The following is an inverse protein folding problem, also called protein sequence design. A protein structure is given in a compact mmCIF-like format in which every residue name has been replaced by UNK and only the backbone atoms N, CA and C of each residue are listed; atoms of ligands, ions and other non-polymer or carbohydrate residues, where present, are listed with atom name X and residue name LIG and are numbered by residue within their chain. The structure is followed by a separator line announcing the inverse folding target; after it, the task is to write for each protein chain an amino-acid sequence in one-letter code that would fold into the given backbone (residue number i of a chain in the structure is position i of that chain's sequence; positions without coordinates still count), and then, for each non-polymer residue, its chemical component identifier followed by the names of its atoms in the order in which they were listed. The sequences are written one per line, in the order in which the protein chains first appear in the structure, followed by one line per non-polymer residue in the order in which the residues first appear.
data_IF_589308257161
#
_entry.id   IF_589308257161
#
_cell.length_a   1.000
_cell.length_b   1.000
_cell.length_c   1.000
_cell.angle_alpha   90.00
_cell.angle_beta   90.00
_cell.angle_gamma   90.00
#
_symmetry.space_group_name_H-M   'P 1'
#
loop_
_entity.id
_entity.type
_entity.pdbx_description
1 polymer ?
#
# COMPACT_ATOMS: atom_id res chain seq x y z
N UNK A 1 -14.94 13.90 -22.11
CA UNK A 1 -15.27 14.03 -21.00
C UNK A 1 -16.59 15.12 -20.57
N UNK A 2 -17.48 14.64 -19.93
CA UNK A 2 -18.69 15.26 -19.29
C UNK A 2 -18.52 16.67 -19.11
N UNK A 3 -17.51 16.76 -17.62
CA UNK A 3 -17.02 17.98 -17.54
C UNK A 3 -16.39 18.94 -18.29
N UNK A 4 -15.78 18.43 -19.86
CA UNK A 4 -15.21 19.39 -20.97
C UNK A 4 -16.42 20.03 -21.65
N UNK A 5 -17.51 18.81 -22.05
CA UNK A 5 -18.95 19.85 -22.57
C UNK A 5 -19.44 20.26 -21.94
N UNK A 6 -19.62 20.65 -20.53
CA UNK A 6 -20.37 21.46 -19.46
C UNK A 6 -19.13 23.02 -19.56
N UNK A 7 -18.24 22.49 -19.38
CA UNK A 7 -17.49 23.99 -20.12
C UNK A 7 -17.19 25.34 -20.94
N UNK A 8 -17.72 23.72 -22.16
CA UNK A 8 -18.32 24.64 -23.41
C UNK A 8 -19.00 25.48 -23.14
N UNK A 9 -20.24 24.57 -22.58
CA UNK A 9 -21.63 25.27 -22.45
C UNK A 9 -21.50 26.48 -21.73
N UNK A 10 -20.97 26.69 -20.71
CA UNK A 10 -20.60 27.42 -19.88
C UNK A 10 -21.82 27.42 -18.33
N UNK A 11 -22.00 25.68 -18.29
CA UNK A 11 -22.12 25.29 -17.20
C UNK A 11 -21.17 24.97 -16.14
N UNK A 12 -21.06 26.24 -15.62
CA UNK A 12 -19.77 25.94 -14.57
C UNK A 12 -20.06 25.26 -13.20
N UNK A 13 -21.48 25.18 -13.14
CA UNK A 13 -22.11 24.16 -11.41
C UNK A 13 -21.65 23.02 -12.07
N UNK A 14 -21.94 22.45 -13.19
CA UNK A 14 -21.59 21.06 -13.33
C UNK A 14 -20.20 20.48 -13.71
N UNK A 15 -19.56 22.10 -14.00
CA UNK A 15 -18.05 21.74 -14.17
C UNK A 15 -17.72 21.49 -12.59
N UNK A 16 -17.66 22.46 -11.23
CA UNK A 16 -17.54 22.19 -10.18
C UNK A 16 -17.70 20.74 -9.65
N UNK A 17 -19.21 20.39 -9.78
CA UNK A 17 -19.06 19.20 -9.19
C UNK A 17 -18.55 17.95 -10.03
N UNK A 18 -18.60 18.01 -11.24
CA UNK A 18 -17.43 17.25 -12.01
C UNK A 18 -16.29 17.12 -11.46
N UNK A 19 -15.35 18.30 -11.09
CA UNK A 19 -14.23 18.40 -10.57
C UNK A 19 -13.56 17.49 -9.42
N UNK A 20 -14.92 18.11 -8.54
CA UNK A 20 -15.05 17.22 -6.73
C UNK A 20 -14.88 16.00 -7.16
N UNK A 21 -15.71 15.15 -7.94
CA UNK A 21 -15.79 13.96 -8.16
C UNK A 21 -14.85 13.50 -8.42
N UNK A 22 -14.11 14.29 -9.53
CA UNK A 22 -12.48 13.67 -10.20
C UNK A 22 -11.71 13.49 -8.85
N UNK A 23 -11.44 14.92 -8.10
CA UNK A 23 -10.42 15.08 -7.12
C UNK A 23 -10.80 13.84 -6.22
N UNK A 24 -11.81 13.19 -5.68
CA UNK A 24 -12.61 12.52 -4.65
C UNK A 24 -12.09 10.52 -5.49
N UNK A 25 -11.86 10.71 -6.61
CA UNK A 25 -12.13 9.31 -7.33
C UNK A 25 -9.82 9.06 -7.09
N UNK A 26 -9.66 10.56 -7.52
CA UNK A 26 -8.35 10.46 -7.93
C UNK A 26 -7.59 9.88 -6.32
N UNK A 27 -8.18 10.93 -5.10
CA UNK A 27 -7.61 10.80 -3.62
C UNK A 27 -8.10 8.83 -2.88
N UNK A 28 -8.97 8.34 -3.84
CA UNK A 28 -9.28 7.25 -3.54
C UNK A 28 -8.29 5.88 -4.15
N UNK A 29 -8.07 6.82 -5.22
CA UNK A 29 -7.22 5.73 -6.12
C UNK A 29 -5.95 5.84 -5.39
N UNK A 30 -5.12 6.58 -4.82
CA UNK A 30 -4.12 6.74 -4.35
C UNK A 30 -3.98 5.68 -3.34
N UNK A 31 -5.35 6.40 -2.12
CA UNK A 31 -5.16 5.72 -1.52
C UNK A 31 -5.04 4.16 -1.29
N UNK A 32 -5.49 3.52 -2.29
CA UNK A 32 -5.60 1.88 -2.57
C UNK A 32 -4.24 1.31 -3.03
N UNK A 33 -3.27 2.72 -3.99
CA UNK A 33 -2.25 2.14 -4.37
C UNK A 33 -0.87 2.20 -3.28
N UNK A 34 -1.31 2.96 -2.01
CA UNK A 34 -0.41 2.53 -1.43
C UNK A 34 -1.05 1.46 -0.15
N UNK A 35 -2.03 0.86 -0.05
CA UNK A 35 -2.69 -0.36 0.98
C UNK A 35 -2.23 -1.20 0.00
N UNK A 36 -2.00 -0.99 -1.17
CA UNK A 36 -1.61 -2.29 -2.32
C UNK A 36 -0.28 -2.86 -1.55
N UNK A 37 0.76 -1.96 -1.84
CA UNK A 37 1.75 -1.87 -1.83
C UNK A 37 2.03 -1.84 -0.25
N UNK A 38 1.46 -1.30 0.66
CA UNK A 38 1.80 -1.85 1.64
C UNK A 38 1.59 -3.40 2.31
N UNK A 39 0.19 -3.59 1.74
CA UNK A 39 0.20 -4.88 2.20
C UNK A 39 1.20 -5.96 1.07
N UNK A 40 1.66 -5.71 0.14
CA UNK A 40 2.68 -6.51 -0.87
C UNK A 40 4.08 -6.67 0.67
N UNK A 41 4.87 -5.57 0.32
CA UNK A 41 6.12 -5.31 1.82
C UNK A 41 5.39 -6.56 3.09
N UNK A 42 3.97 -6.15 3.95
CA UNK A 42 3.90 -7.32 5.19
C UNK A 42 3.95 -7.97 4.54
N UNK A 43 3.09 -8.69 3.80
CA UNK A 43 3.01 -9.68 2.85
C UNK A 43 4.40 -10.81 2.90
N UNK A 44 5.62 -10.01 2.14
CA UNK A 44 6.36 -10.89 1.87
C UNK A 44 7.60 -10.46 3.33
N UNK A 45 7.02 -9.91 4.33
CA UNK A 45 7.89 -9.54 5.87
C UNK A 45 7.44 -10.74 5.84
N UNK A 46 6.48 -11.03 6.21
CA UNK A 46 5.63 -12.51 7.14
C UNK A 46 6.38 -13.67 6.49
N UNK A 47 6.33 -13.87 5.26
CA UNK A 47 7.04 -15.15 4.54
C UNK A 47 8.60 -15.25 5.02
N UNK A 48 9.39 -13.82 4.83
CA UNK A 48 10.97 -13.98 5.44
C UNK A 48 10.65 -14.26 6.75
N UNK A 49 9.48 -14.20 7.82
CA UNK A 49 9.88 -14.40 9.15
C UNK A 49 9.58 -16.19 9.23
N UNK A 50 8.49 -16.79 8.36
CA UNK A 50 8.27 -18.45 8.13
C UNK A 50 8.75 -19.03 7.48
N UNK A 51 9.40 -18.43 6.42
CA UNK A 51 9.91 -19.58 5.69
C UNK A 51 11.45 -19.00 5.52
N UNK A 52 12.47 -19.11 6.46
CA UNK A 52 13.69 -18.96 6.35
C UNK A 52 14.49 -19.71 4.80
N UNK A 53 14.30 -20.93 4.73
CA UNK A 53 14.70 -21.95 3.66
C UNK A 53 14.24 -21.28 2.22
N UNK A 54 13.44 -20.48 2.30
CA UNK A 54 13.11 -19.85 1.01
C UNK A 54 13.54 -18.36 0.56
N UNK A 55 14.10 -18.01 1.55
CA UNK A 55 14.45 -16.59 1.47
C UNK A 55 15.73 -16.27 0.25
N UNK A 56 15.52 -15.53 -0.80
CA UNK A 56 15.93 -15.28 -1.91
C UNK A 56 15.96 -13.88 -2.20
N UNK A 57 16.66 -13.18 -2.90
CA UNK A 57 17.37 -12.21 -3.49
C UNK A 57 16.06 -11.51 -4.21
N UNK A 58 14.97 -12.32 -4.66
CA UNK A 58 13.99 -11.70 -5.49
C UNK A 58 13.01 -11.37 -4.49
N UNK A 59 12.97 -11.94 -3.22
CA UNK A 59 12.25 -11.31 -2.12
C UNK A 59 12.70 -10.09 -1.54
N UNK A 60 13.89 -9.97 -1.14
CA UNK A 60 14.24 -8.71 -1.09
C UNK A 60 14.24 -7.93 -1.61
N UNK A 61 14.47 -7.75 -3.05
CA UNK A 61 14.32 -6.82 -3.83
C UNK A 61 12.66 -6.50 -4.19
N UNK A 62 11.75 -7.36 -3.84
CA UNK A 62 10.22 -7.25 -3.52
C UNK A 62 10.17 -6.42 -2.43
N UNK A 63 10.58 -6.50 -1.40
CA UNK A 63 10.21 -5.60 -0.07
C UNK A 63 10.75 -4.09 -0.43
N UNK A 64 12.16 -4.30 -1.01
CA UNK A 64 12.82 -2.88 -1.45
C UNK A 64 11.94 -2.03 -2.23
N UNK A 65 11.38 -2.72 -3.79
CA UNK A 65 10.45 -1.91 -4.46
C UNK A 65 9.27 -1.49 -3.60
N UNK A 66 8.91 -2.66 -2.75
CA UNK A 66 7.46 -2.06 -1.89
C UNK A 66 7.78 -0.77 -1.31
N UNK A 67 8.30 -0.91 -0.74
CA UNK A 67 9.40 0.63 0.13
C UNK A 67 9.45 1.66 -0.62
N UNK A 68 9.81 1.71 -2.01
CA UNK A 68 10.09 3.05 -3.03
C UNK A 68 8.83 3.13 -3.32
N UNK A 69 8.51 2.45 -3.62
CA UNK A 69 7.09 2.70 -4.21
C UNK A 69 6.04 3.46 -3.03
N UNK A 70 5.90 2.74 -2.11
CA UNK A 70 5.19 3.72 -1.00
C UNK A 70 5.80 5.13 -0.64
N UNK A 71 7.25 5.07 -0.55
CA UNK A 71 7.69 6.39 -0.46
C UNK A 71 7.69 7.12 -1.46
N UNK A 72 7.31 7.08 -3.08
CA UNK A 72 7.18 7.58 -3.83
C UNK A 72 5.30 8.38 -3.62
N UNK A 73 5.07 7.66 -3.69
CA UNK A 73 2.88 7.81 -3.44
C UNK A 73 3.01 8.80 -1.90
N UNK A 74 3.81 9.10 -1.31
CA UNK A 74 3.74 9.81 0.22
C UNK A 74 4.05 11.17 -0.50
N UNK A 75 5.12 10.81 -1.13
CA UNK A 75 5.75 12.61 -2.19
C UNK A 75 5.28 13.04 -2.97
N UNK A 76 3.98 12.15 -3.71
CA UNK A 76 3.39 12.96 -4.98
C UNK A 76 1.49 13.07 -3.88
N UNK A 77 1.46 12.46 -2.75
CA UNK A 77 0.27 12.88 -1.67
C UNK A 77 0.13 13.04 -0.69
N UNK A 78 0.28 14.36 0.51
CA UNK A 78 1.42 14.57 1.34
C UNK A 78 0.01 13.85 2.57
N UNK A 79 -1.17 13.32 2.07
CA UNK A 79 -1.87 13.12 2.65
C UNK A 79 -2.15 11.70 3.20
N UNK A 80 -0.95 11.29 2.31
CA UNK A 80 -0.91 9.50 2.15
C UNK A 80 0.44 9.25 3.12
N UNK A 81 0.89 10.33 4.23
CA UNK A 81 1.73 10.40 5.20
C UNK A 81 1.85 9.01 6.34
N UNK A 82 2.64 8.77 7.03
CA UNK A 82 3.07 7.84 8.40
C UNK A 82 1.83 7.60 9.06
N UNK A 83 0.97 9.06 9.43
CA UNK A 83 -0.04 8.81 10.02
C UNK A 83 -1.70 8.21 9.49
N UNK A 84 -1.46 8.03 8.07
CA UNK A 84 -2.40 7.49 7.23
C UNK A 84 -1.74 5.90 7.45
N UNK A 85 -0.74 5.54 7.26
CA UNK A 85 -0.07 4.30 7.18
C UNK A 85 -0.57 3.30 8.58
N UNK A 86 -0.26 4.33 9.33
CA UNK A 86 -0.74 4.01 10.40
C UNK A 86 -1.96 3.31 10.71
N UNK A 87 -2.79 4.07 10.13
CA UNK A 87 -4.62 4.32 10.24
C UNK A 87 -5.07 2.94 10.05
N UNK A 88 -3.99 2.60 8.90
CA UNK A 88 -4.56 1.20 7.58
C UNK A 88 -3.61 -0.33 8.30
N UNK A 89 -2.76 0.16 9.14
CA UNK A 89 -1.77 -0.77 9.37
C UNK A 89 -2.26 -2.14 10.01
N UNK A 90 -3.42 -2.22 10.54
CA UNK A 90 -3.84 -3.58 10.96
C UNK A 90 -4.83 -4.45 10.32
N UNK A 91 -5.68 -3.32 9.34
CA UNK A 91 -6.41 -4.03 8.13
C UNK A 91 -5.69 -5.02 7.06
N UNK A 92 -4.33 -3.66 7.34
CA UNK A 92 -3.17 -4.33 5.98
C UNK A 92 -2.64 -5.45 6.47
N UNK A 93 -2.17 -5.93 7.60
CA UNK A 93 -1.20 -6.66 8.34
C UNK A 93 -2.56 -7.90 7.92
N UNK A 94 -3.64 -7.61 8.36
CA UNK A 94 -4.57 -9.06 8.27
C UNK A 94 -5.02 -9.78 7.12
N UNK A 95 -4.53 -8.98 6.52
CA UNK A 95 -4.93 -8.84 4.68
C UNK A 95 -3.47 -9.80 4.48
N UNK A 96 -2.49 -9.60 4.63
CA UNK A 96 -1.08 -10.05 4.33
C UNK A 96 -0.97 -11.29 5.10
N UNK A 97 -1.09 -11.45 6.43
CA UNK A 97 -1.35 -12.79 7.17
C UNK A 97 -1.67 -13.85 6.46
N UNK A 98 -3.12 -13.70 5.96
CA UNK A 98 -4.18 -14.51 5.02
C UNK A 98 -3.47 -14.74 3.62
N UNK A 99 -2.58 -14.18 2.20
CA UNK A 99 -2.17 -14.28 1.71
C UNK A 99 -0.85 -14.65 2.09
N UNK A 100 -0.27 -14.96 3.48
CA UNK A 100 1.41 -15.37 3.72
C UNK A 100 0.95 -16.72 3.88
N UNK A 101 0.04 -17.32 4.79
CA UNK A 101 -0.58 -18.34 5.35
C UNK A 101 -0.84 -19.26 4.22
N UNK A 102 -1.72 -18.70 2.87
CA UNK A 102 -2.55 -19.11 1.60
C UNK A 102 -1.26 -19.44 1.31
N UNK A 103 -0.46 -18.76 1.16
CA UNK A 103 1.14 -19.15 0.18
C UNK A 103 2.10 -20.08 0.46
N UNK A 104 1.92 -20.03 1.37
CA UNK A 104 3.27 -21.04 2.46
C UNK A 104 3.00 -22.01 2.70
N UNK A 105 1.47 -21.90 3.15
CA UNK A 105 0.85 -23.13 4.00
C UNK A 105 1.28 -22.95 5.54
N UNK A 106 2.34 -22.06 5.99
CA UNK A 106 2.72 -22.19 7.28
C UNK A 106 1.59 -21.12 7.97
N UNK A 107 1.61 -20.89 9.38
CA UNK A 107 0.96 -20.31 10.10
C UNK A 107 2.15 -19.05 10.68
N UNK A 108 1.27 -17.92 10.77
CA UNK A 108 1.68 -16.74 10.92
C UNK A 108 1.36 -16.52 12.74
N UNK A 109 0.76 -16.87 13.30
CA UNK A 109 0.48 -17.30 14.83
C UNK A 109 0.89 -16.38 15.64
N UNK A 110 2.65 -16.78 15.39
CA UNK A 110 3.68 -17.01 16.61
C UNK A 110 4.55 -15.41 16.23
N UNK A 111 3.50 -14.87 14.63
CA UNK A 111 4.09 -13.08 14.81
C UNK A 111 3.17 -12.74 15.28
N UNK A 112 3.06 -11.87 16.75
CA UNK A 112 1.99 -10.95 17.14
C UNK A 112 1.76 -9.69 16.41
N UNK A 113 2.82 -8.92 15.99
CA UNK A 113 2.73 -7.77 15.21
C UNK A 113 3.97 -7.55 14.26
N UNK A 114 3.92 -6.59 13.49
CA UNK A 114 4.89 -6.23 12.45
C UNK A 114 5.31 -4.70 12.78
N UNK A 115 6.57 -4.52 13.36
CA UNK A 115 7.09 -3.23 14.02
C UNK A 115 7.37 -2.34 12.74
N UNK A 116 7.26 -0.72 12.59
CA UNK A 116 7.92 0.05 12.16
C UNK A 116 9.34 -0.24 11.26
N UNK A 117 9.63 -0.53 12.09
CA UNK A 117 11.13 -0.88 11.97
C UNK A 117 11.49 -1.95 11.18
N UNK A 118 11.23 -2.97 11.46
CA UNK A 118 10.30 -4.03 10.33
C UNK A 118 10.10 -4.20 8.97
N UNK A 119 9.15 -3.16 8.65
CA UNK A 119 8.53 -3.19 7.55
C UNK A 119 9.00 -1.96 6.37
N UNK A 120 9.73 -1.03 7.38
CA UNK A 120 10.56 0.31 6.83
C UNK A 120 11.90 0.49 7.26
N UNK A 121 12.68 -0.24 8.05
CA UNK A 121 13.63 0.22 8.64
C UNK A 121 15.06 -0.34 8.45
N UNK A 122 14.50 -2.16 8.45
CA UNK A 122 15.65 -3.00 8.38
C UNK A 122 15.92 -3.81 7.61
N UNK A 123 17.05 -3.48 7.32
CA UNK A 123 18.14 -4.42 5.71
C UNK A 123 17.31 -5.76 5.73
N UNK A 124 16.93 -6.21 4.93
CA UNK A 124 17.32 -7.79 4.65
C UNK A 124 18.08 -8.19 3.57
N UNK A 125 19.11 -9.49 4.13
CA UNK A 125 20.11 -9.91 3.09
C UNK A 125 20.01 -11.44 3.21
N UNK A 126 20.68 -11.68 2.66
CA UNK A 126 20.95 -13.56 2.42
C UNK A 126 22.55 -13.79 3.16
#
# INVERSE_FOLDING_TARGET
VEIKKSFQNGDYQDVEEGLEILLDVMARAEKRALESQLMRLMWHILKWKIQPEKRSVSWIITIDNARDEIEAEKKYSPSLNDAFVLSIWGNVLSKARRNAEKETNLSTKDILELTWEEVFEMEYSI
#
